data_IF_227758780882
#
_entry.id   IF_227758780882
#
_cell.length_a   1.000
_cell.length_b   1.000
_cell.length_c   1.000
_cell.angle_alpha   90.00
_cell.angle_beta   90.00
_cell.angle_gamma   90.00
#
_symmetry.space_group_name_H-M   'P 1'
#
loop_
_entity.id
_entity.type
_entity.pdbx_description
1 polymer ?
#
# COMPACT_ATOMS: atom_id res chain seq x y z
N UNK A 1 -0.15 -14.39 -17.02
CA UNK A 1 -1.04 -14.17 -16.48
C UNK A 1 -1.07 -14.57 -14.77
N UNK A 2 -0.90 -14.27 -14.01
CA UNK A 2 -1.22 -14.59 -12.83
C UNK A 2 -2.49 -13.89 -12.35
N UNK A 3 -3.51 -15.23 -11.95
CA UNK A 3 -4.91 -14.68 -11.99
C UNK A 3 -5.43 -14.32 -10.77
N UNK A 4 -6.12 -12.74 -10.90
CA UNK A 4 -6.42 -12.06 -9.78
C UNK A 4 -7.21 -12.76 -8.42
N UNK A 5 -7.66 -13.74 -8.41
CA UNK A 5 -8.52 -14.50 -7.23
C UNK A 5 -7.00 -15.08 -6.43
N UNK A 6 -6.07 -15.52 -6.92
CA UNK A 6 -4.60 -15.68 -6.62
C UNK A 6 -4.50 -14.84 -5.20
N UNK A 7 -4.40 -13.31 -5.43
CA UNK A 7 -3.88 -12.93 -4.88
C UNK A 7 -4.96 -12.44 -3.43
N UNK A 8 -5.83 -12.68 -4.31
CA UNK A 8 -6.89 -12.02 -3.22
C UNK A 8 -7.50 -13.46 -2.01
N UNK A 9 -7.22 -14.62 -2.74
CA UNK A 9 -7.13 -15.86 -1.79
C UNK A 9 -6.05 -15.67 -0.45
N UNK A 10 -4.98 -15.35 -1.43
CA UNK A 10 -3.83 -15.30 -0.29
C UNK A 10 -3.92 -14.34 0.36
N UNK A 11 -4.38 -12.81 0.18
CA UNK A 11 -4.44 -11.61 0.99
C UNK A 11 -5.59 -12.52 1.88
N UNK A 12 -6.86 -12.86 1.72
CA UNK A 12 -7.71 -13.39 2.90
C UNK A 12 -7.51 -14.54 3.25
N UNK A 13 -6.28 -15.28 3.16
CA UNK A 13 -5.63 -16.38 4.19
C UNK A 13 -4.80 -15.40 4.86
N UNK A 14 -3.67 -14.96 4.67
CA UNK A 14 -3.13 -13.73 5.41
C UNK A 14 -3.79 -12.87 6.44
N UNK A 15 -4.60 -12.67 6.12
CA UNK A 15 -5.29 -11.84 7.39
C UNK A 15 -5.97 -12.64 8.63
N UNK A 16 -6.56 -13.97 8.06
CA UNK A 16 -7.09 -14.60 8.63
C UNK A 16 -6.06 -15.87 9.55
N UNK A 17 -4.79 -15.83 9.26
CA UNK A 17 -3.65 -16.00 9.72
C UNK A 17 -2.99 -15.62 10.66
N UNK A 18 -3.15 -14.20 10.36
CA UNK A 18 -2.56 -12.87 11.74
C UNK A 18 -3.61 -12.92 12.94
N UNK A 19 -4.53 -12.96 12.44
CA UNK A 19 -5.99 -12.15 13.33
C UNK A 19 -6.06 -14.29 14.37
N UNK A 20 -5.83 -14.74 13.44
CA UNK A 20 -5.42 -16.57 14.09
C UNK A 20 -4.80 -16.57 15.10
N UNK A 21 -3.68 -16.14 14.81
CA UNK A 21 -2.16 -16.68 15.55
C UNK A 21 -2.42 -15.44 16.62
N UNK A 22 -2.94 -14.81 17.07
CA UNK A 22 -3.13 -13.23 17.83
C UNK A 22 -3.96 -14.24 18.98
N UNK A 23 -5.13 -14.63 18.22
CA UNK A 23 -6.32 -15.01 19.01
C UNK A 23 -6.11 -16.20 19.74
N UNK A 24 -5.08 -17.28 19.41
CA UNK A 24 -4.65 -18.24 19.86
C UNK A 24 -4.18 -17.90 21.18
N UNK A 25 -3.46 -16.80 21.25
CA UNK A 25 -2.84 -16.10 22.56
C UNK A 25 -3.38 -15.63 23.56
N UNK A 26 -4.72 -15.43 23.50
CA UNK A 26 -5.99 -14.83 24.16
C UNK A 26 -7.35 -14.98 23.81
N UNK A 27 -8.03 -15.71 24.39
CA UNK A 27 -9.60 -15.93 24.30
C UNK A 27 -10.39 -14.70 23.93
N UNK A 28 -10.27 -13.00 24.52
CA UNK A 28 -10.64 -11.95 23.81
C UNK A 28 -9.69 -11.34 23.22
N UNK A 29 -9.62 -10.60 21.94
CA UNK A 29 -8.65 -9.74 21.55
C UNK A 29 -9.40 -8.56 21.54
N UNK A 30 -8.55 -7.76 22.70
CA UNK A 30 -8.75 -6.32 22.87
C UNK A 30 -8.15 -5.54 21.39
N UNK A 31 -8.97 -4.31 21.36
CA UNK A 31 -8.82 -3.30 20.63
C UNK A 31 -7.05 -3.15 20.73
N UNK A 32 -5.88 -3.12 21.95
CA UNK A 32 -4.61 -3.54 21.29
C UNK A 32 -4.00 -4.31 20.25
N UNK A 33 -4.39 -5.85 20.51
CA UNK A 33 -4.36 -6.92 19.68
C UNK A 33 -4.75 -6.68 18.73
N UNK A 34 -5.73 -5.99 18.01
CA UNK A 34 -6.29 -5.77 16.61
C UNK A 34 -5.27 -4.88 16.33
N UNK A 35 -4.89 -3.43 16.41
CA UNK A 35 -3.95 -2.75 16.66
C UNK A 35 -2.70 -2.87 16.17
N UNK A 36 -2.18 -4.52 17.09
CA UNK A 36 -0.93 -5.15 16.54
C UNK A 36 -1.09 -5.98 15.33
N UNK A 37 -1.98 -6.50 14.85
CA UNK A 37 -2.42 -7.57 13.56
C UNK A 37 -2.27 -6.17 12.60
N UNK A 38 -3.15 -5.33 12.70
CA UNK A 38 -3.00 -4.08 11.46
C UNK A 38 -1.66 -3.86 11.52
N UNK A 39 -0.89 -3.80 12.83
CA UNK A 39 0.62 -3.50 12.32
C UNK A 39 1.55 -4.18 11.66
N UNK A 40 1.65 -5.17 11.35
CA UNK A 40 1.98 -6.13 10.79
C UNK A 40 1.62 -6.63 9.61
N UNK A 41 0.28 -6.45 9.26
CA UNK A 41 -0.16 -6.18 7.74
C UNK A 41 0.34 -5.44 7.22
N UNK A 42 0.07 -4.10 7.88
CA UNK A 42 0.96 -2.62 7.27
C UNK A 42 2.34 -2.79 6.89
N UNK A 43 2.95 -3.73 8.11
CA UNK A 43 4.64 -3.86 7.70
C UNK A 43 5.20 -4.64 6.84
N UNK A 44 4.01 -5.97 6.62
CA UNK A 44 4.17 -6.71 4.96
C UNK A 44 3.74 -6.01 4.19
N UNK A 45 3.10 -5.44 3.81
CA UNK A 45 2.40 -4.60 2.67
C UNK A 45 3.38 -3.71 2.45
N UNK A 46 4.51 -2.85 3.50
CA UNK A 46 5.49 -2.22 2.94
C UNK A 46 6.46 -2.72 2.40
N UNK A 47 6.74 -3.92 2.77
CA UNK A 47 7.58 -4.03 2.33
C UNK A 47 7.57 -5.05 0.39
N UNK A 48 6.40 -5.02 0.31
CA UNK A 48 5.85 -5.60 -0.86
C UNK A 48 5.64 -4.65 -1.74
N UNK A 49 5.00 -3.68 -1.07
CA UNK A 49 5.28 -2.01 -1.77
C UNK A 49 6.60 -1.94 -2.46
N UNK A 50 7.52 -1.50 -1.41
CA UNK A 50 8.99 -0.88 -1.85
C UNK A 50 9.32 -1.65 -3.08
N UNK A 51 8.94 -2.82 -3.10
CA UNK A 51 10.04 -4.16 -4.05
C UNK A 51 9.55 -4.17 -5.43
N UNK A 52 7.82 -4.01 -5.20
CA UNK A 52 6.68 -3.38 -6.52
C UNK A 52 7.41 -2.05 -7.01
N UNK A 53 7.39 -0.95 -6.32
CA UNK A 53 8.14 0.32 -6.73
C UNK A 53 9.13 0.34 -7.47
N UNK A 54 10.34 0.35 -6.77
CA UNK A 54 11.71 -0.11 -7.20
C UNK A 54 11.53 -1.22 -8.75
N UNK A 55 10.71 -2.18 -9.14
CA UNK A 55 10.54 -2.72 -10.20
C UNK A 55 9.96 -1.69 -10.81
N UNK A 56 9.07 -1.08 -10.66
CA UNK A 56 7.76 -0.33 -11.46
C UNK A 56 8.06 0.64 -12.07
N UNK A 57 8.81 1.28 -11.40
CA UNK A 57 9.84 2.98 -11.31
C UNK A 57 11.01 2.73 -12.32
N UNK A 58 11.86 1.82 -12.10
CA UNK A 58 13.09 1.29 -13.30
C UNK A 58 13.25 1.98 -14.37
N UNK A 59 11.74 2.23 -15.10
CA UNK A 59 12.28 2.64 -16.27
C UNK A 59 11.18 3.72 -16.09
N UNK A 60 10.83 4.11 -15.34
CA UNK A 60 10.06 5.40 -15.18
C UNK A 60 10.77 6.59 -15.31
N UNK A 61 10.59 7.38 -15.78
CA UNK A 61 11.19 8.81 -15.93
C UNK A 61 11.42 9.57 -14.36
N UNK A 62 12.17 10.38 -13.90
CA UNK A 62 12.25 10.39 -12.80
C UNK A 62 10.80 11.73 -12.40
N UNK A 63 10.82 11.46 -10.91
CA UNK A 63 9.47 12.64 -10.63
C UNK A 63 10.26 13.91 -10.22
N UNK A 64 9.47 15.06 -10.91
CA UNK A 64 9.58 16.44 -10.73
C UNK A 64 8.89 16.63 -9.32
N UNK A 65 7.82 16.47 -9.23
CA UNK A 65 6.96 16.93 -8.27
C UNK A 65 6.15 15.55 -7.49
N UNK A 66 5.71 16.50 -5.78
CA UNK A 66 4.59 15.10 -4.89
C UNK A 66 3.53 14.75 -6.03
N UNK A 67 2.69 15.86 -6.83
CA UNK A 67 1.76 15.40 -7.77
C UNK A 67 1.71 14.32 -8.63
N UNK A 68 3.13 14.12 -9.13
CA UNK A 68 3.57 13.20 -10.24
C UNK A 68 3.56 11.85 -9.52
N UNK A 69 4.10 11.99 -8.55
CA UNK A 69 4.45 10.57 -7.40
C UNK A 69 2.56 10.37 -7.00
N UNK A 70 1.82 11.03 -6.88
CA UNK A 70 0.40 10.57 -6.81
C UNK A 70 0.34 10.04 -8.06
N UNK A 71 0.17 10.73 -8.98
CA UNK A 71 -0.55 10.30 -10.19
C UNK A 71 0.09 8.91 -10.60
N UNK A 72 0.95 8.71 -10.78
CA UNK A 72 2.00 7.28 -10.86
C UNK A 72 1.25 6.39 -9.56
N UNK A 73 0.73 6.68 -8.27
CA UNK A 73 1.08 5.82 -7.34
C UNK A 73 -0.56 5.35 -7.54
N UNK A 74 -1.50 6.52 -7.90
CA UNK A 74 -2.86 6.58 -8.31
C UNK A 74 -3.07 5.74 -9.68
N UNK A 75 -2.69 6.22 -10.72
CA UNK A 75 -2.82 5.23 -12.19
C UNK A 75 -2.07 4.27 -12.62
N UNK A 76 -0.74 4.53 -12.69
CA UNK A 76 0.51 3.48 -12.51
C UNK A 76 0.50 2.03 -12.01
N UNK A 77 0.93 2.68 -10.59
CA UNK A 77 0.86 1.57 -9.51
C UNK A 77 -0.53 0.80 -8.91
N UNK A 78 -1.34 1.46 -9.03
CA UNK A 78 -2.66 0.79 -8.73
C UNK A 78 -3.50 -0.14 -9.33
N UNK A 79 -3.36 0.73 -11.06
CA UNK A 79 -3.89 -0.65 -12.12
C UNK A 79 -2.93 -1.50 -12.41
N UNK A 80 -1.66 -1.48 -12.17
CA UNK A 80 -0.60 -2.80 -12.62
C UNK A 80 -0.69 -3.62 -11.13
N UNK A 81 -1.34 -2.97 -9.93
CA UNK A 81 -1.07 -4.35 -8.65
C UNK A 81 -2.45 -4.90 -8.37
N UNK A 82 -3.66 -3.94 -8.64
CA UNK A 82 -4.89 -4.43 -8.30
C UNK A 82 -5.78 -4.57 -9.85
N UNK A 83 -5.37 -4.12 -10.68
CA UNK A 83 -5.88 -4.46 -12.41
C UNK A 83 -7.47 -3.49 -12.32
N UNK A 84 -7.44 -2.47 -11.29
CA UNK A 84 -8.98 -1.57 -11.01
C UNK A 84 -8.25 -0.28 -11.00
N UNK A 85 -9.07 0.56 -11.54
CA UNK A 85 -9.18 1.96 -11.67
C UNK A 85 -9.46 2.56 -9.99
N UNK A 86 -8.70 3.52 -9.61
CA UNK A 86 -8.89 4.52 -8.25
C UNK A 86 -9.41 5.29 -8.87
N UNK A 87 -10.86 5.08 -7.93
CA UNK A 87 -11.92 5.77 -8.18
C UNK A 87 -11.84 7.40 -7.42
N UNK A 88 -11.87 8.16 -8.18
CA UNK A 88 -11.64 9.74 -7.22
C UNK A 88 -10.54 10.46 -6.69
N UNK A 89 -9.14 10.18 -7.00
CA UNK A 89 -8.18 11.52 -6.70
C UNK A 89 -8.76 12.88 -6.39
N UNK A 90 -8.47 13.34 -4.80
CA UNK A 90 -8.84 15.14 -4.67
C UNK A 90 -7.53 15.46 -4.43
N UNK A 91 -7.27 16.55 -5.46
CA UNK A 91 -6.60 17.16 -4.68
C UNK A 91 -7.52 18.20 -4.35
N UNK A 92 -7.20 19.01 -3.60
CA UNK A 92 -7.06 20.09 -2.66
C UNK A 92 -5.98 20.80 -2.70
N UNK A 93 -6.06 21.97 -3.24
CA UNK A 93 -5.23 23.23 -3.86
C UNK A 93 -3.99 23.87 -2.91
N UNK A 94 -4.22 23.36 -1.63
CA UNK A 94 -3.78 24.16 -0.62
C UNK A 94 -3.31 22.82 0.59
N UNK A 95 -3.88 21.35 -0.03
CA UNK A 95 -3.66 20.43 1.17
C UNK A 95 -2.99 19.14 -0.10
N UNK A 96 -1.85 18.36 0.29
CA UNK A 96 -1.13 17.09 -0.65
C UNK A 96 -2.37 16.33 -1.36
N UNK A 97 -1.93 15.97 -2.52
CA UNK A 97 -2.79 15.45 -3.18
C UNK A 97 -3.17 14.23 -2.53
N UNK A 98 -4.50 14.17 -1.97
CA UNK A 98 -4.70 12.69 -1.27
C UNK A 98 -5.85 11.48 -2.16
N UNK A 99 -5.66 10.22 -1.66
CA UNK A 99 -6.37 9.55 -2.57
C UNK A 99 -7.03 8.80 -1.62
N UNK A 100 -8.18 8.80 -1.50
CA UNK A 100 -9.03 8.40 -0.21
C UNK A 100 -8.88 6.65 0.28
N UNK A 101 -8.92 6.23 -0.98
CA UNK A 101 -8.48 4.62 -0.63
C UNK A 101 -7.30 4.06 -0.56
N UNK A 102 -5.98 5.50 -0.70
CA UNK A 102 -4.52 5.38 -0.51
C UNK A 102 -4.21 5.48 0.73
N UNK A 103 -5.02 6.49 1.48
CA UNK A 103 -5.00 7.30 2.65
C UNK A 103 -5.50 6.32 3.92
N UNK A 104 -6.38 5.56 3.85
CA UNK A 104 -6.71 4.60 4.92
C UNK A 104 -5.98 4.29 5.53
N UNK A 105 -4.71 3.97 5.52
CA UNK A 105 -3.63 4.43 6.04
C UNK A 105 -2.36 5.46 5.61
N UNK A 106 -1.99 5.43 7.10
CA UNK A 106 -0.97 6.81 7.05
C UNK A 106 -0.17 6.99 6.09
N UNK A 107 0.35 7.77 5.96
CA UNK A 107 1.81 7.79 4.30
C UNK A 107 3.44 7.97 5.46
N UNK A 108 3.44 6.61 4.71
CA UNK A 108 5.00 6.54 5.31
C UNK A 108 5.32 6.32 3.55
N UNK A 109 4.84 5.89 2.70
CA UNK A 109 5.21 4.92 1.45
C UNK A 109 5.87 6.10 0.32
N UNK A 110 5.01 7.07 0.76
CA UNK A 110 5.33 8.03 -0.98
C UNK A 110 6.70 8.76 -0.22
N UNK A 111 6.94 9.05 1.28
CA UNK A 111 8.30 9.43 1.13
C UNK A 111 9.50 8.50 1.24
N UNK A 112 9.58 7.30 1.60
CA UNK A 112 10.11 6.20 1.58
C UNK A 112 10.15 5.90 -0.44
N UNK A 113 9.38 6.22 -1.36
CA UNK A 113 9.77 5.50 -2.47
C UNK A 113 10.21 7.20 -3.19
N UNK A 114 10.25 8.38 -2.59
CA UNK A 114 11.25 9.44 -2.67
C UNK A 114 12.42 9.48 -2.65
N UNK A 115 12.67 9.10 -1.15
CA UNK A 115 14.03 8.74 -0.95
C UNK A 115 14.66 7.36 -1.83
N UNK A 116 14.16 6.37 -1.92
CA UNK A 116 15.00 5.28 -2.64
C UNK A 116 14.94 5.07 -4.17
N UNK A 117 14.21 6.44 -4.78
CA UNK A 117 14.49 6.92 -6.11
C UNK A 117 15.74 7.93 -6.39
N UNK A 118 15.61 8.89 -5.06
CA UNK A 118 16.94 9.96 -5.18
C UNK A 118 18.10 9.57 -4.65
N UNK A 119 18.49 8.34 -4.06
CA UNK A 119 19.64 7.68 -3.53
C UNK A 119 20.44 6.86 -5.33
N UNK A 120 19.62 6.48 -6.20
CA UNK A 120 20.20 5.94 -7.52
C UNK A 120 20.80 7.34 -8.15
#
# INVERSE_FOLDING_TARGET
MTDEALFEFLHMEIVSHVYKEQQASKGEMDNKDRAACVSVLEGMGFRVGQGLIERLTRDSPSFKDELDIMKFICKDYWTKVFRRQVDNLRTNHQVKPTCREIMGGRVPLIRQIIKAKSSR
#
